data_IF_101490307283
#
_entry.id   IF_101490307283
#
_cell.length_a   1.000
_cell.length_b   1.000
_cell.length_c   1.000
_cell.angle_alpha   90.00
_cell.angle_beta   90.00
_cell.angle_gamma   90.00
#
_symmetry.space_group_name_H-M   'P 1'
#
loop_
_entity.id
_entity.type
_entity.pdbx_description
1 polymer ?
#
# COMPACT_ATOMS: atom_id res chain seq x y z
N UNK A 1 -21.01 28.25 26.44
CA UNK A 1 -19.90 28.59 26.74
C UNK A 1 -18.89 27.02 25.60
N UNK A 2 -17.19 27.79 25.36
CA UNK A 2 -16.45 26.79 24.94
C UNK A 2 -15.71 26.14 25.35
N UNK A 3 -15.02 25.14 25.24
CA UNK A 3 -14.72 24.17 25.89
C UNK A 3 -13.48 23.21 24.79
N UNK A 4 -12.52 22.82 25.13
CA UNK A 4 -11.43 22.44 24.37
C UNK A 4 -10.65 21.12 25.06
N UNK A 5 -10.96 20.91 26.36
CA UNK A 5 -10.67 19.37 27.16
C UNK A 5 -11.42 18.81 27.72
N UNK A 6 -11.25 17.62 27.59
CA UNK A 6 -12.13 16.39 28.50
C UNK A 6 -12.50 16.54 29.65
N UNK A 7 -11.12 17.01 30.48
CA UNK A 7 -11.10 17.89 31.51
C UNK A 7 -12.10 18.73 32.38
N UNK A 8 -12.36 19.61 31.73
CA UNK A 8 -13.27 20.64 31.51
C UNK A 8 -15.11 20.64 31.35
N UNK A 9 -15.13 19.30 30.75
CA UNK A 9 -16.30 19.00 30.37
C UNK A 9 -16.46 17.96 31.86
N UNK A 10 -15.74 17.01 32.40
CA UNK A 10 -15.92 16.44 33.60
C UNK A 10 -16.24 17.38 34.55
N UNK A 11 -15.17 18.47 34.52
CA UNK A 11 -15.65 19.46 36.14
C UNK A 11 -16.82 20.10 35.91
N UNK A 12 -17.37 19.77 34.65
CA UNK A 12 -18.75 21.04 34.61
C UNK A 12 -19.74 20.03 34.67
N UNK A 13 -19.64 18.80 34.24
CA UNK A 13 -20.62 17.75 33.72
C UNK A 13 -20.22 16.54 34.71
N UNK A 14 -19.88 15.94 35.63
CA UNK A 14 -19.61 15.23 36.39
C UNK A 14 -20.27 13.88 36.00
N UNK A 15 -21.52 14.24 35.82
CA UNK A 15 -22.49 12.91 35.53
C UNK A 15 -22.00 12.24 34.00
N UNK A 16 -21.15 13.41 33.12
CA UNK A 16 -20.43 12.55 32.03
C UNK A 16 -19.35 11.67 32.57
N UNK A 17 -18.57 11.50 33.27
CA UNK A 17 -17.69 11.16 34.03
C UNK A 17 -17.81 10.00 34.31
N UNK A 18 -18.96 9.85 34.66
CA UNK A 18 -19.63 8.40 35.41
C UNK A 18 -20.32 7.55 34.48
N UNK A 19 -20.44 8.34 33.56
CA UNK A 19 -20.69 7.68 31.98
C UNK A 19 -19.95 7.51 30.63
N UNK A 20 -19.10 7.60 31.46
CA UNK A 20 -17.63 6.99 30.44
C UNK A 20 -17.31 5.82 29.46
N UNK A 21 -18.43 5.29 29.73
CA UNK A 21 -18.20 3.78 28.68
C UNK A 21 -19.22 4.07 27.64
N UNK A 22 -19.95 4.68 27.54
CA UNK A 22 -21.29 5.22 26.74
C UNK A 22 -20.16 5.65 25.57
N UNK A 23 -20.71 5.01 24.16
CA UNK A 23 -19.94 5.60 23.06
C UNK A 23 -19.71 6.84 22.66
N UNK A 24 -21.12 7.58 23.19
CA UNK A 24 -21.35 9.31 22.62
C UNK A 24 -20.33 10.12 23.68
N UNK A 25 -20.42 9.69 24.91
CA UNK A 25 -19.24 10.25 26.13
C UNK A 25 -17.71 9.99 25.75
N UNK A 26 -17.38 8.86 25.13
CA UNK A 26 -16.19 8.30 24.14
C UNK A 26 -16.06 9.45 23.10
N UNK A 27 -17.04 9.51 22.02
CA UNK A 27 -16.69 10.19 20.84
C UNK A 27 -16.29 11.41 21.53
N UNK A 28 -16.96 12.05 22.59
CA UNK A 28 -16.88 13.69 22.78
C UNK A 28 -15.25 13.98 23.10
N UNK A 29 -14.71 12.88 24.04
CA UNK A 29 -13.53 12.59 24.31
C UNK A 29 -12.55 12.97 23.61
N UNK A 30 -12.61 11.83 22.36
CA UNK A 30 -11.64 11.50 21.05
C UNK A 30 -11.84 12.75 20.25
N UNK A 31 -13.15 13.70 20.34
CA UNK A 31 -13.13 14.81 19.64
C UNK A 31 -12.24 15.93 19.75
N UNK A 32 -12.37 15.87 21.58
CA UNK A 32 -11.35 16.92 22.32
C UNK A 32 -10.20 16.59 22.02
N UNK A 33 -9.61 15.45 22.37
CA UNK A 33 -8.13 15.14 22.44
C UNK A 33 -7.34 15.31 21.17
N UNK A 34 -8.78 15.40 19.76
CA UNK A 34 -7.78 15.32 18.47
C UNK A 34 -8.15 16.58 18.24
N UNK A 35 -8.37 17.42 19.00
CA UNK A 35 -7.93 19.01 18.90
C UNK A 35 -9.40 19.76 18.96
N UNK A 36 -10.36 19.13 18.70
CA UNK A 36 -12.00 19.41 18.66
C UNK A 36 -11.86 20.48 19.51
N UNK A 37 -12.78 21.49 19.12
CA UNK A 37 -13.45 22.64 20.30
C UNK A 37 -14.87 22.18 20.17
N UNK A 38 -15.49 22.45 21.08
CA UNK A 38 -17.43 22.21 21.14
C UNK A 38 -17.69 23.26 22.29
N UNK A 39 -19.00 24.00 21.73
CA UNK A 39 -19.39 24.90 22.74
C UNK A 39 -21.11 24.28 23.17
N UNK A 40 -21.26 24.12 24.34
CA UNK A 40 -22.50 23.60 25.25
C UNK A 40 -23.37 24.64 25.19
N UNK A 41 -24.66 24.62 24.97
CA UNK A 41 -25.91 25.06 25.77
C UNK A 41 -25.76 25.62 26.93
N UNK A 42 -26.19 27.03 27.04
CA UNK A 42 -26.03 27.34 29.05
C UNK A 42 -27.43 26.35 29.47
N UNK A 43 -26.91 26.02 30.32
CA UNK A 43 -28.27 25.09 31.02
C UNK A 43 -27.26 23.76 32.31
N UNK A 44 -28.13 22.71 32.83
CA UNK A 44 -27.62 21.73 33.81
C UNK A 44 -27.51 20.58 32.55
N UNK A 45 -28.43 20.92 31.64
CA UNK A 45 -28.20 19.41 30.54
C UNK A 45 -26.90 19.27 29.35
N UNK A 46 -26.41 18.62 29.07
CA UNK A 46 -25.19 18.48 28.15
C UNK A 46 -25.66 18.28 26.77
N UNK A 47 -25.46 19.64 26.11
CA UNK A 47 -25.83 19.48 24.90
C UNK A 47 -25.40 20.57 24.25
N UNK A 48 -24.25 19.86 23.07
CA UNK A 48 -23.40 20.40 21.96
C UNK A 48 -24.33 21.50 20.85
N UNK A 49 -23.82 22.95 20.80
CA UNK A 49 -24.25 23.79 19.95
C UNK A 49 -23.17 24.07 19.08
N UNK A 50 -21.97 23.63 19.08
CA UNK A 50 -21.07 24.01 18.00
C UNK A 50 -20.07 22.42 18.22
N UNK A 51 -19.56 22.19 17.33
CA UNK A 51 -19.64 22.56 15.76
C UNK A 51 -20.94 22.06 15.49
N UNK A 52 -21.39 22.70 14.20
CA UNK A 52 -23.23 22.73 14.36
C UNK A 52 -23.45 21.20 13.19
N UNK A 53 -24.75 20.99 13.63
CA UNK A 53 -24.52 19.54 12.42
C UNK A 53 -24.54 19.73 11.19
N UNK A 54 -24.51 20.69 10.71
CA UNK A 54 -23.90 21.27 9.34
C UNK A 54 -22.79 20.89 8.88
N UNK A 55 -21.92 21.67 9.72
CA UNK A 55 -20.38 21.48 9.73
C UNK A 55 -19.89 20.20 9.81
N UNK A 56 -20.78 19.21 10.81
CA UNK A 56 -20.18 18.33 10.65
C UNK A 56 -20.24 17.22 9.30
N UNK A 57 -21.75 17.24 8.95
CA UNK A 57 -21.94 17.25 7.78
C UNK A 57 -20.68 17.62 6.34
N UNK A 58 -20.71 18.67 6.89
CA UNK A 58 -19.21 19.28 5.30
C UNK A 58 -17.40 18.42 5.65
N UNK A 59 -18.02 18.44 7.00
CA UNK A 59 -16.08 17.30 7.59
C UNK A 59 -16.42 16.59 6.71
N UNK A 60 -17.74 15.32 7.43
CA UNK A 60 -17.90 14.10 6.69
C UNK A 60 -17.45 13.87 5.04
N UNK A 61 -18.18 14.61 4.60
CA UNK A 61 -17.93 14.76 3.11
C UNK A 61 -16.27 14.82 2.71
N UNK A 62 -15.92 15.90 3.21
CA UNK A 62 -14.20 16.13 3.04
C UNK A 62 -13.90 14.80 3.26
N UNK A 63 -13.71 14.22 4.75
CA UNK A 63 -13.06 12.98 5.00
C UNK A 63 -13.53 11.90 4.11
N UNK A 64 -14.57 11.94 3.27
CA UNK A 64 -15.35 10.79 2.24
C UNK A 64 -14.28 10.91 0.84
N UNK A 65 -13.85 12.37 0.73
CA UNK A 65 -13.29 12.56 -0.49
C UNK A 65 -12.03 12.18 -0.27
N UNK A 66 -11.09 12.34 1.04
CA UNK A 66 -10.05 11.93 1.41
C UNK A 66 -9.71 10.63 1.28
N UNK A 67 -10.93 9.94 1.89
CA UNK A 67 -10.87 8.13 2.58
C UNK A 67 -10.63 7.42 0.44
N UNK A 68 -11.87 8.27 -0.28
CA UNK A 68 -12.05 7.67 -2.03
C UNK A 68 -10.43 7.85 -2.41
N UNK A 69 -9.98 9.28 -2.50
CA UNK A 69 -8.68 9.31 -2.63
C UNK A 69 -7.52 8.32 -2.46
N UNK A 70 -7.58 8.21 -1.21
CA UNK A 70 -6.91 7.02 -0.80
C UNK A 70 -6.70 5.66 -0.57
N UNK A 71 -8.21 5.27 -1.01
CA UNK A 71 -8.38 3.98 -1.78
C UNK A 71 -8.09 3.66 -2.96
N UNK A 72 -8.12 4.81 -4.21
CA UNK A 72 -7.61 4.45 -5.38
C UNK A 72 -6.25 4.76 -5.48
N UNK A 73 -5.16 5.15 -4.51
CA UNK A 73 -3.94 4.82 -4.46
C UNK A 73 -3.61 3.88 -4.13
N UNK A 74 -4.05 3.35 -3.03
CA UNK A 74 -3.78 1.93 -2.75
C UNK A 74 -4.14 0.77 -3.81
N UNK A 75 -5.03 1.62 -4.77
CA UNK A 75 -5.79 0.03 -5.82
C UNK A 75 -4.64 0.46 -6.96
N UNK A 76 -3.92 1.50 -7.33
CA UNK A 76 -2.99 1.47 -8.32
C UNK A 76 -1.97 1.00 -7.12
N UNK A 77 -1.36 1.23 -6.55
CA UNK A 77 -0.30 -0.04 -5.53
C UNK A 77 -0.11 -1.01 -6.02
N UNK A 78 -1.11 -1.72 -5.80
CA UNK A 78 -1.56 -3.68 -5.03
C UNK A 78 -1.76 -3.69 -7.01
N UNK A 79 -2.10 -2.74 -7.85
CA UNK A 79 -1.78 -3.41 -9.28
C UNK A 79 -0.46 -3.13 -9.99
N UNK A 80 0.19 -2.28 -9.08
CA UNK A 80 2.09 -2.26 -9.42
C UNK A 80 2.23 -3.58 -8.94
N UNK A 81 1.76 -4.15 -8.03
CA UNK A 81 2.56 -5.42 -7.22
C UNK A 81 1.91 -6.40 -7.31
N UNK A 82 1.12 -6.86 -7.85
CA UNK A 82 0.89 -7.98 -9.10
C UNK A 82 1.69 -8.08 -10.37
N UNK A 83 2.48 -9.38 -10.39
CA UNK A 83 3.39 -9.27 -11.17
C UNK A 83 2.65 -9.42 -12.43
N UNK A 84 2.15 -8.47 -13.18
CA UNK A 84 1.75 -8.48 -14.52
C UNK A 84 2.48 -9.02 -15.25
N UNK A 85 2.82 -9.98 -16.00
CA UNK A 85 3.18 -10.39 -17.08
C UNK A 85 2.92 -9.33 -18.53
N UNK A 86 3.39 -8.37 -18.81
CA UNK A 86 2.66 -6.95 -19.39
C UNK A 86 2.27 -7.72 -20.73
N UNK A 87 1.02 -8.23 -21.15
CA UNK A 87 -0.09 -8.38 -22.37
C UNK A 87 1.32 -7.93 -23.73
N UNK A 88 2.09 -7.23 -23.41
CA UNK A 88 3.21 -7.06 -24.76
C UNK A 88 3.76 -8.30 -24.87
N UNK A 89 4.02 -8.89 -23.96
CA UNK A 89 4.89 -9.82 -23.46
C UNK A 89 4.51 -11.32 -23.83
N UNK A 90 3.30 -11.48 -23.31
CA UNK A 90 2.54 -12.80 -23.89
C UNK A 90 2.44 -12.34 -25.59
N UNK A 91 2.48 -11.46 -26.40
CA UNK A 91 2.52 -12.01 -27.74
C UNK A 91 4.10 -11.25 -28.44
N UNK A 92 5.06 -11.37 -27.16
CA UNK A 92 6.55 -11.28 -28.03
C UNK A 92 6.98 -12.52 -28.17
N UNK A 93 7.71 -12.78 -29.79
CA UNK A 93 7.71 -13.76 -30.80
C UNK A 93 9.15 -14.32 -30.30
N UNK A 94 10.13 -13.28 -29.12
CA UNK A 94 11.33 -13.58 -28.47
C UNK A 94 10.92 -14.76 -27.14
N UNK A 95 9.74 -13.90 -26.51
CA UNK A 95 9.28 -14.66 -25.24
C UNK A 95 8.49 -16.30 -25.47
N UNK A 96 7.71 -15.90 -26.34
CA UNK A 96 7.17 -17.14 -26.92
C UNK A 96 7.90 -18.52 -27.27
N UNK A 97 8.93 -18.31 -28.02
CA UNK A 97 10.21 -19.22 -28.67
C UNK A 97 10.97 -19.79 -27.30
N UNK A 98 11.35 -18.13 -26.35
CA UNK A 98 11.49 -19.15 -24.96
C UNK A 98 10.56 -19.88 -24.12
N UNK A 99 9.20 -19.76 -23.96
CA UNK A 99 8.43 -20.63 -23.19
C UNK A 99 8.40 -21.77 -23.88
N UNK A 100 8.39 -21.84 -25.37
CA UNK A 100 8.79 -23.52 -26.40
C UNK A 100 9.77 -23.82 -26.41
N UNK A 101 10.74 -23.24 -25.96
CA UNK A 101 12.32 -23.54 -25.68
C UNK A 101 12.36 -24.13 -24.21
N UNK A 102 11.51 -23.69 -23.37
CA UNK A 102 11.72 -24.72 -22.07
C UNK A 102 11.18 -25.60 -21.83
N UNK A 103 9.96 -25.69 -22.58
CA UNK A 103 9.33 -27.25 -22.42
C UNK A 103 10.22 -28.19 -23.58
N UNK A 104 10.26 -27.77 -24.58
CA UNK A 104 11.16 -28.68 -25.92
C UNK A 104 12.89 -29.08 -25.09
N UNK A 105 13.54 -27.75 -24.76
CA UNK A 105 14.95 -28.31 -24.75
C UNK A 105 15.22 -28.60 -22.71
N UNK A 106 15.59 -29.81 -22.86
CA UNK A 106 16.24 -29.54 -21.10
C UNK A 106 16.96 -29.11 -21.23
N UNK A 107 18.66 -29.02 -22.01
CA UNK A 107 19.80 -28.27 -21.51
C UNK A 107 19.14 -27.02 -21.48
N UNK A 108 18.43 -26.37 -22.19
CA UNK A 108 18.33 -25.04 -22.32
C UNK A 108 17.53 -24.50 -21.02
N UNK A 109 16.49 -25.71 -20.18
CA UNK A 109 16.24 -25.40 -19.32
C UNK A 109 16.28 -25.71 -18.01
N UNK A 110 17.61 -26.03 -18.03
CA UNK A 110 18.63 -26.39 -16.84
C UNK A 110 19.83 -25.07 -17.12
N UNK A 111 20.66 -24.48 -17.91
CA UNK A 111 21.26 -23.81 -18.43
C UNK A 111 20.15 -21.95 -18.13
N UNK A 112 18.99 -22.17 -18.35
CA UNK A 112 18.46 -20.92 -18.10
C UNK A 112 17.85 -20.60 -16.51
N UNK A 113 17.47 -22.28 -16.35
CA UNK A 113 17.52 -22.01 -14.53
C UNK A 113 18.69 -21.43 -13.77
N UNK A 114 20.08 -21.80 -14.10
CA UNK A 114 20.92 -21.36 -13.33
C UNK A 114 20.94 -19.83 -14.16
N UNK A 115 21.02 -19.32 -14.86
CA UNK A 115 21.00 -17.58 -15.19
C UNK A 115 20.13 -16.76 -14.08
N UNK A 116 19.03 -17.32 -13.95
CA UNK A 116 17.74 -17.34 -13.19
C UNK A 116 17.29 -15.44 -14.06
N UNK A 117 17.41 -15.61 -14.82
CA UNK A 117 16.59 -14.60 -15.48
C UNK A 117 15.18 -14.62 -15.48
N UNK A 118 14.26 -13.26 -14.85
CA UNK A 118 13.16 -13.38 -14.82
C UNK A 118 12.17 -12.53 -16.21
N UNK A 119 10.92 -13.03 -16.28
CA UNK A 119 10.43 -12.21 -17.43
C UNK A 119 10.78 -10.80 -17.58
N UNK A 120 10.67 -10.09 -16.43
CA UNK A 120 11.71 -8.44 -16.95
C UNK A 120 12.28 -8.31 -17.70
N UNK A 121 13.63 -9.16 -17.93
CA UNK A 121 14.52 -9.50 -19.16
C UNK A 121 14.48 -9.14 -20.18
N UNK A 122 12.78 -9.66 -20.78
CA UNK A 122 12.54 -9.63 -22.05
C UNK A 122 12.13 -8.36 -22.35
N UNK A 123 12.09 -7.57 -21.49
CA UNK A 123 11.40 -6.06 -21.80
C UNK A 123 12.74 -5.32 -21.90
N UNK A 124 13.73 -5.43 -20.97
CA UNK A 124 14.78 -4.62 -21.09
C UNK A 124 15.81 -4.73 -22.45
N UNK A 125 16.24 -3.69 -23.63
CA UNK A 125 16.72 -3.86 -24.53
C UNK A 125 18.12 -5.22 -24.67
N UNK A 126 18.78 -4.27 -23.43
CA UNK A 126 20.28 -5.04 -23.42
C UNK A 126 20.44 -6.56 -22.80
N UNK A 127 19.46 -6.81 -21.80
CA UNK A 127 19.22 -8.32 -21.38
C UNK A 127 18.87 -9.10 -22.45
N UNK A 128 17.90 -8.97 -23.16
CA UNK A 128 16.91 -9.06 -24.11
C UNK A 128 17.84 -10.30 -25.19
N UNK A 129 19.06 -8.80 -25.89
CA UNK A 129 20.09 -9.76 -26.56
C UNK A 129 20.66 -10.58 -26.27
N UNK A 130 20.61 -10.46 -25.34
CA UNK A 130 21.51 -11.72 -24.16
C UNK A 130 21.03 -12.81 -24.24
N UNK A 131 19.79 -12.69 -23.71
CA UNK A 131 18.67 -13.41 -23.84
C UNK A 131 18.16 -14.61 -25.60
N UNK A 132 18.39 -13.66 -26.34
CA UNK A 132 18.26 -13.74 -28.07
C UNK A 132 19.58 -14.80 -28.02
N UNK A 133 20.40 -14.01 -27.81
CA UNK A 133 22.01 -14.76 -28.70
C UNK A 133 22.29 -16.59 -27.62
N UNK A 134 21.85 -16.13 -25.95
CA UNK A 134 21.44 -17.28 -25.53
C UNK A 134 20.75 -18.69 -25.99
N UNK A 135 19.28 -18.01 -26.57
CA UNK A 135 18.56 -18.89 -26.63
C UNK A 135 19.16 -19.67 -28.35
N UNK A 136 19.53 -19.28 -29.22
CA UNK A 136 19.65 -19.39 -30.64
C UNK A 136 21.34 -20.10 -30.93
N UNK A 137 22.56 -19.20 -29.67
CA UNK A 137 24.04 -20.21 -29.88
C UNK A 137 24.03 -21.37 -28.59
N UNK A 138 24.42 -22.70 -28.75
CA UNK A 138 24.99 -23.23 -27.78
C UNK A 138 26.18 -23.07 -27.14
N UNK A 139 27.32 -22.73 -28.08
CA UNK A 139 28.41 -22.31 -27.58
C UNK A 139 28.31 -21.06 -27.06
N UNK A 140 27.74 -19.75 -27.38
CA UNK A 140 27.59 -19.05 -26.29
C UNK A 140 26.96 -19.10 -24.85
N UNK A 141 25.73 -20.11 -25.48
CA UNK A 141 25.20 -20.71 -23.98
C UNK A 141 26.11 -21.16 -22.95
N UNK A 142 27.13 -22.36 -23.46
CA UNK A 142 28.27 -22.83 -22.57
C UNK A 142 29.25 -21.65 -21.97
N UNK A 143 29.80 -20.57 -22.79
CA UNK A 143 30.46 -19.56 -22.63
C UNK A 143 30.08 -18.64 -21.38
N UNK A 144 28.81 -18.24 -21.45
CA UNK A 144 28.16 -17.72 -20.61
C UNK A 144 27.86 -18.22 -19.03
N UNK A 145 27.58 -19.60 -18.97
CA UNK A 145 27.45 -20.29 -18.18
C UNK A 145 28.77 -20.49 -17.60
N UNK A 146 29.98 -21.05 -17.68
CA UNK A 146 31.56 -21.17 -17.73
C UNK A 146 31.56 -19.89 -17.09
N UNK A 147 31.70 -18.46 -17.60
CA UNK A 147 31.88 -17.16 -17.32
C UNK A 147 31.06 -16.97 -15.80
N UNK A 148 29.77 -17.56 -15.93
CA UNK A 148 28.98 -17.54 -14.33
C UNK A 148 29.74 -18.58 -13.44
N UNK A 149 30.20 -19.31 -13.96
CA UNK A 149 30.99 -20.43 -12.93
C UNK A 149 32.10 -20.52 -12.22
N UNK A 150 33.13 -19.47 -13.30
CA UNK A 150 34.20 -19.50 -13.19
C UNK A 150 34.88 -17.81 -12.42
N UNK A 151 33.58 -17.27 -12.73
CA UNK A 151 33.76 -15.35 -11.91
C UNK A 151 33.35 -15.59 -10.72
N UNK A 152 34.57 -14.85 -9.77
CA UNK A 152 34.30 -14.85 -8.05
C UNK A 152 32.56 -14.06 -7.80
N UNK A 153 32.53 -12.81 -8.87
CA UNK A 153 31.25 -12.02 -8.68
C UNK A 153 29.89 -12.86 -8.93
N UNK A 154 30.01 -13.51 -9.71
CA UNK A 154 28.50 -14.38 -10.09
C UNK A 154 28.34 -15.59 -9.31
N UNK A 155 29.82 -16.17 -9.35
CA UNK A 155 29.69 -17.67 -8.64
C UNK A 155 28.69 -17.86 -7.16
N UNK A 156 28.93 -16.35 -6.61
CA UNK A 156 27.70 -16.21 -5.24
C UNK A 156 26.62 -15.29 -5.59
N UNK A 157 26.05 -14.66 -7.05
CA UNK A 157 25.29 -13.85 -7.09
C UNK A 157 24.59 -14.58 -8.33
N UNK A 158 23.91 -14.84 -8.65
CA UNK A 158 23.04 -15.77 -9.90
C UNK A 158 22.75 -14.00 -10.51
N UNK A 159 23.26 -14.19 -11.81
CA UNK A 159 22.78 -12.78 -13.49
C UNK A 159 21.58 -12.23 -12.69
N UNK A 160 20.58 -13.01 -12.55
CA UNK A 160 19.10 -12.46 -12.08
C UNK A 160 18.87 -11.76 -10.61
N UNK A 161 19.67 -12.33 -9.88
CA UNK A 161 19.67 -11.25 -8.37
C UNK A 161 19.43 -10.17 -7.96
N UNK A 162 20.77 -9.59 -8.78
CA UNK A 162 20.25 -8.29 -9.24
C UNK A 162 18.95 -7.53 -9.32
N UNK A 163 17.95 -8.59 -10.17
CA UNK A 163 17.02 -7.92 -10.78
C UNK A 163 16.18 -8.68 -9.23
N UNK A 164 16.05 -9.62 -9.12
CA UNK A 164 15.29 -9.95 -7.96
C UNK A 164 15.38 -9.31 -6.64
N UNK A 165 16.63 -8.44 -6.40
CA UNK A 165 17.17 -8.02 -5.13
C UNK A 165 16.26 -6.58 -5.64
N UNK A 166 15.77 -5.82 -6.77
CA UNK A 166 15.59 -4.89 -6.84
C UNK A 166 14.15 -5.03 -6.90
N UNK A 167 13.39 -6.01 -7.39
CA UNK A 167 11.90 -6.13 -7.24
C UNK A 167 11.22 -6.59 -5.91
N UNK A 168 12.23 -7.08 -5.38
CA UNK A 168 11.63 -7.49 -3.57
C UNK A 168 12.10 -6.13 -3.03
N UNK A 169 13.19 -5.14 -2.82
CA UNK A 169 13.05 -3.91 -2.74
C UNK A 169 12.05 -3.10 -3.24
N UNK A 170 11.46 -3.10 -4.38
CA UNK A 170 10.42 -2.58 -4.94
C UNK A 170 8.88 -3.16 -4.36
N UNK A 171 8.56 -4.09 -4.20
CA UNK A 171 7.57 -4.88 -3.41
C UNK A 171 7.70 -4.47 -2.22
N UNK A 172 8.75 -4.68 -1.21
CA UNK A 172 8.96 -3.92 0.03
C UNK A 172 8.04 -2.64 0.08
N UNK A 173 8.96 -1.53 -0.83
CA UNK A 173 8.24 -0.21 -0.96
C UNK A 173 6.89 0.44 -1.16
N UNK A 174 6.41 -0.60 -2.01
CA UNK A 174 4.74 -0.74 -2.46
C UNK A 174 4.31 -1.24 -0.56
N UNK A 175 4.65 -1.99 -0.32
CA UNK A 175 3.69 -2.70 0.80
C UNK A 175 3.80 -2.01 1.63
N UNK A 176 5.11 -1.08 2.18
CA UNK A 176 5.37 0.24 3.30
C UNK A 176 4.34 0.99 2.87
N UNK A 177 4.03 1.33 1.31
CA UNK A 177 2.98 2.82 1.06
C UNK A 177 2.09 2.21 1.23
N UNK A 178 1.40 1.26 0.72
CA UNK A 178 -0.01 1.05 1.13
C UNK A 178 -0.24 0.52 2.78
N UNK A 179 0.51 -0.17 3.21
CA UNK A 179 0.45 -0.24 4.82
C UNK A 179 0.01 1.43 5.31
N UNK A 180 1.15 2.17 5.02
CA UNK A 180 0.94 3.91 5.35
C UNK A 180 -0.33 4.24 4.90
N UNK A 181 -1.00 3.89 3.88
CA UNK A 181 -2.03 4.77 3.12
C UNK A 181 -3.58 3.74 3.77
N UNK A 182 -3.50 2.42 4.32
CA UNK A 182 -4.28 1.96 5.14
C UNK A 182 -4.12 2.83 6.54
N UNK A 183 -3.59 2.86 7.21
CA UNK A 183 -3.42 3.09 8.60
C UNK A 183 -4.08 4.75 8.57
N UNK A 184 -4.15 5.76 7.07
CA UNK A 184 -4.83 6.76 7.10
C UNK A 184 -6.36 6.78 6.56
N UNK A 185 -6.25 5.30 5.49
CA UNK A 185 -8.18 4.95 5.72
C UNK A 185 -8.52 4.77 7.04
N UNK A 186 -7.95 3.69 8.13
CA UNK A 186 -8.48 3.82 9.21
C UNK A 186 -8.71 4.57 10.35
N UNK A 187 -7.95 5.77 10.34
CA UNK A 187 -8.10 7.11 11.05
C UNK A 187 -8.76 8.10 10.75
N UNK A 188 -9.02 7.88 9.24
CA UNK A 188 -10.42 8.92 8.22
C UNK A 188 -11.81 8.20 8.65
N UNK A 189 -11.59 6.82 9.26
CA UNK A 189 -12.74 6.17 9.25
C UNK A 189 -13.04 6.18 10.98
N UNK A 190 -12.51 6.34 11.81
CA UNK A 190 -12.58 6.87 13.21
C UNK A 190 -12.70 8.16 13.29
N UNK A 191 -12.23 8.95 12.57
CA UNK A 191 -12.60 10.30 12.55
C UNK A 191 -14.47 10.54 12.48
N UNK A 192 -15.06 9.80 10.95
CA UNK A 192 -16.16 9.55 11.06
C UNK A 192 -16.96 9.49 11.88
N UNK A 193 -16.60 8.05 12.30
CA UNK A 193 -17.24 7.47 13.69
C UNK A 193 -17.72 8.40 14.80
N UNK A 194 -16.72 8.89 15.23
CA UNK A 194 -16.39 10.09 16.02
C UNK A 194 -17.34 11.35 15.79
N UNK A 195 -17.30 12.14 14.61
CA UNK A 195 -18.05 12.92 14.01
C UNK A 195 -19.73 12.49 13.82
N UNK A 196 -19.81 11.63 13.28
CA UNK A 196 -20.98 10.80 13.54
C UNK A 196 -21.87 10.50 14.68
N UNK A 197 -21.28 10.17 15.70
CA UNK A 197 -21.70 9.78 17.17
C UNK A 197 -21.85 11.37 17.73
N UNK A 198 -20.92 12.57 17.41
CA UNK A 198 -21.11 13.21 17.89
C UNK A 198 -22.33 14.35 17.57
N UNK A 199 -22.65 14.20 15.99
CA UNK A 199 -24.04 14.59 15.94
C UNK A 199 -25.14 14.17 16.44
N UNK A 200 -25.24 12.75 16.99
CA UNK A 200 -26.41 12.17 17.80
C UNK A 200 -26.62 13.27 18.78
N UNK A 201 -25.80 13.63 19.41
CA UNK A 201 -25.70 14.46 20.96
C UNK A 201 -26.29 16.36 20.46
N UNK A 202 -25.80 16.31 19.36
CA UNK A 202 -26.60 17.90 19.36
C UNK A 202 -28.46 18.08 18.72
#
# INVERSE_FOLDING_TARGET
MLISSWDDVVKRFPTLGEQADRPEVDAVREYLESGGIIKVADGKDFRIVYPTKKMIDERIAALRKQKAYYLKQIQKLRTLEREFIPLRLAFDPLYIRHQLKLVADREYREAFKRLGFSWAHFLDPKTRKIIAQFMEDRDYRSRVLQALEESPVYRSRKFGSISDAQRNTRKELITRKVDLLQKQVERIERQMTVLNLLKRWM
#
